data_IF_867976321670
#
_entry.id   IF_867976321670
#
_cell.length_a   1.000
_cell.length_b   1.000
_cell.length_c   1.000
_cell.angle_alpha   90.00
_cell.angle_beta   90.00
_cell.angle_gamma   90.00
#
_symmetry.space_group_name_H-M   'P 1'
#
loop_
_entity.id
_entity.type
_entity.pdbx_description
1 polymer ?
#
# COMPACT_ATOMS: atom_id res chain seq x y z
N UNK A 1 14.40 -3.97 -10.71
CA UNK A 1 12.71 -3.21 -11.15
C UNK A 1 11.75 -3.02 -9.97
N UNK A 2 11.14 -1.88 -10.29
CA UNK A 2 10.67 -1.52 -8.72
C UNK A 2 8.80 -2.19 -9.12
N UNK A 3 8.20 -2.61 -8.45
CA UNK A 3 6.69 -2.34 -7.80
C UNK A 3 6.09 -1.37 -7.08
N UNK A 4 5.32 -0.81 -7.35
CA UNK A 4 4.51 0.32 -6.72
C UNK A 4 3.03 0.77 -6.63
N UNK A 5 2.89 1.41 -5.89
CA UNK A 5 1.38 2.38 -6.31
C UNK A 5 1.34 3.38 -6.73
N UNK A 6 0.79 3.23 -7.68
CA UNK A 6 0.46 4.38 -8.94
C UNK A 6 -1.11 4.37 -8.75
N UNK A 7 -1.35 5.83 -7.82
CA UNK A 7 -2.67 5.92 -7.74
C UNK A 7 -3.39 5.64 -6.58
N UNK A 8 -4.72 6.51 -5.72
CA UNK A 8 -5.00 5.46 -4.49
C UNK A 8 -6.33 6.22 -4.51
N UNK A 9 -7.25 5.64 -4.55
CA UNK A 9 -8.82 5.74 -4.33
C UNK A 9 -8.88 5.73 -2.83
N UNK A 10 -9.41 6.82 -1.79
CA UNK A 10 -9.85 6.70 -0.40
C UNK A 10 -11.29 6.71 -0.56
N UNK A 11 -11.65 6.18 -0.55
CA UNK A 11 -13.21 5.82 0.03
C UNK A 11 -13.66 6.10 1.27
N UNK A 12 -12.42 5.83 2.57
CA UNK A 12 -12.74 6.19 3.46
C UNK A 12 -12.87 7.92 3.93
N UNK A 13 -13.39 7.89 5.42
CA UNK A 13 -13.28 9.46 5.96
C UNK A 13 -11.96 9.67 6.73
N UNK A 14 -11.04 8.95 6.97
CA UNK A 14 -9.84 9.35 7.46
C UNK A 14 -8.73 9.90 6.21
N UNK A 15 -7.60 9.91 6.36
CA UNK A 15 -6.53 10.33 5.51
C UNK A 15 -5.89 9.02 5.44
N UNK A 16 -5.24 8.59 4.00
CA UNK A 16 -4.56 7.40 4.26
C UNK A 16 -3.24 8.11 4.17
N UNK A 17 -2.63 7.35 4.87
CA UNK A 17 -1.10 7.99 4.75
C UNK A 17 -0.18 6.75 4.39
N UNK A 18 0.91 7.56 3.00
CA UNK A 18 1.71 6.77 2.46
C UNK A 18 3.16 6.71 3.49
N UNK A 19 3.98 5.92 4.29
CA UNK A 19 5.44 6.10 4.39
C UNK A 19 6.51 4.91 4.07
N UNK A 20 7.15 5.57 3.02
CA UNK A 20 8.41 4.57 2.91
C UNK A 20 9.37 4.24 3.80
N UNK A 21 9.38 3.28 4.23
CA UNK A 21 10.80 3.58 5.42
C UNK A 21 11.96 3.51 4.18
N UNK A 22 12.04 2.82 3.45
CA UNK A 22 13.22 2.89 2.53
C UNK A 22 13.62 3.81 1.65
N UNK A 23 12.62 4.97 1.25
CA UNK A 23 12.52 6.05 0.72
C UNK A 23 11.54 7.01 1.16
N UNK A 24 11.81 7.68 2.56
CA UNK A 24 10.80 8.75 3.55
C UNK A 24 10.90 9.59 2.58
N UNK A 25 11.89 10.72 1.76
CA UNK A 25 10.92 11.17 0.58
C UNK A 25 10.00 10.79 0.40
N UNK A 26 9.44 10.27 -0.57
CA UNK A 26 8.39 9.91 -0.68
C UNK A 26 7.34 9.19 -0.61
N UNK A 27 7.29 9.86 0.92
CA UNK A 27 5.80 9.75 2.02
C UNK A 27 4.76 10.68 1.81
N UNK A 28 3.54 10.18 1.10
CA UNK A 28 2.74 11.56 0.90
C UNK A 28 1.18 10.91 1.27
N UNK A 29 0.45 11.99 1.63
CA UNK A 29 -1.09 11.43 2.25
C UNK A 29 -2.65 11.63 1.47
N UNK A 30 -3.07 11.34 1.23
CA UNK A 30 -4.48 10.96 0.71
C UNK A 30 -5.83 11.31 1.23
N UNK A 31 -6.26 12.71 1.02
CA UNK A 31 -7.77 12.92 1.65
C UNK A 31 -8.40 11.92 2.02
N UNK A 32 -9.59 12.08 2.90
CA UNK A 32 -10.53 11.47 3.17
C UNK A 32 -11.45 11.36 1.63
N UNK A 33 -12.22 10.74 1.57
CA UNK A 33 -13.34 10.83 -0.20
C UNK A 33 -12.82 11.44 -0.70
N UNK A 34 -11.66 10.65 -1.52
CA UNK A 34 -10.53 11.62 -2.84
C UNK A 34 -9.85 10.74 -3.09
N UNK A 35 -9.13 10.62 -4.49
CA UNK A 35 -8.33 10.23 -5.24
C UNK A 35 -7.23 10.94 -5.41
N UNK A 36 -6.22 10.06 -5.25
CA UNK A 36 -4.52 11.00 -5.74
C UNK A 36 -4.30 10.24 -6.27
N UNK A 37 -2.59 10.69 -7.41
CA UNK A 37 -1.96 10.38 -7.95
C UNK A 37 -1.08 9.72 -7.52
N UNK A 38 -1.17 9.51 -6.26
CA UNK A 38 -0.11 9.18 -5.30
C UNK A 38 0.77 8.11 -5.57
N UNK A 39 2.28 8.18 -5.77
CA UNK A 39 2.96 7.06 -5.85
C UNK A 39 3.79 6.85 -5.05
N UNK A 40 4.11 5.29 -4.38
CA UNK A 40 4.85 4.72 -3.55
C UNK A 40 5.48 3.70 -3.73
N UNK A 41 6.56 3.47 -3.76
CA UNK A 41 7.44 2.55 -3.75
C UNK A 41 7.31 1.21 -2.53
N UNK A 42 6.91 0.07 -3.12
CA UNK A 42 6.59 -1.29 -2.71
C UNK A 42 8.30 -1.89 -2.16
N UNK A 43 8.79 -2.18 -1.34
CA UNK A 43 9.55 -2.64 -0.88
C UNK A 43 9.97 -4.15 -0.83
N UNK A 44 10.83 -4.59 -1.56
CA UNK A 44 11.45 -6.41 -1.26
C UNK A 44 11.59 -6.61 -0.13
N UNK A 45 11.67 -5.30 1.16
CA UNK A 45 12.39 -5.96 2.49
C UNK A 45 11.33 -5.64 3.35
N UNK A 46 10.49 -7.00 4.20
CA UNK A 46 9.95 -6.35 5.32
C UNK A 46 10.72 -5.47 6.42
N UNK A 47 10.96 -5.53 6.30
CA UNK A 47 12.32 -4.64 7.63
C UNK A 47 12.41 -2.67 6.90
N UNK A 48 11.63 -2.98 6.05
CA UNK A 48 12.06 -2.07 5.13
C UNK A 48 10.99 -1.21 4.16
N UNK A 49 9.23 -1.85 5.01
CA UNK A 49 8.14 -1.80 3.98
C UNK A 49 7.57 -0.36 3.87
N UNK A 50 6.92 -0.58 2.73
CA UNK A 50 5.76 0.53 2.87
C UNK A 50 4.76 0.61 4.03
N UNK A 51 4.79 1.81 4.84
CA UNK A 51 3.81 1.59 5.98
C UNK A 51 2.68 2.30 5.23
N UNK A 52 1.72 1.75 5.58
CA UNK A 52 0.12 1.99 5.08
C UNK A 52 -0.93 2.35 5.93
N UNK A 53 -0.74 4.18 6.69
CA UNK A 53 -1.86 4.00 8.10
C UNK A 53 -3.02 4.24 7.61
N UNK A 54 -3.78 3.60 7.88
CA UNK A 54 -5.89 4.48 6.93
C UNK A 54 -6.64 4.30 8.04
N UNK A 55 -7.78 4.37 8.42
CA UNK A 55 -8.59 4.37 9.44
C UNK A 55 -8.98 2.91 10.19
N UNK A 56 -8.53 1.64 9.41
CA UNK A 56 -8.23 0.37 10.26
C UNK A 56 -7.26 0.23 11.55
N UNK A 57 -6.16 0.93 11.02
CA UNK A 57 -5.15 0.77 11.29
C UNK A 57 -3.76 0.72 10.25
N UNK A 58 -2.87 0.92 10.80
CA UNK A 58 -1.23 0.70 10.18
C UNK A 58 -1.79 -1.10 9.38
N UNK A 59 -1.07 -0.93 8.17
CA UNK A 59 -0.63 -1.90 6.95
C UNK A 59 0.59 -1.84 6.37
N UNK A 60 1.70 -2.92 6.85
CA UNK A 60 2.80 -2.92 6.26
C UNK A 60 2.83 -3.31 5.03
N UNK A 61 3.16 -3.22 3.91
CA UNK A 61 3.44 -3.43 2.34
C UNK A 61 4.62 -4.16 2.17
N UNK A 62 5.23 -5.02 1.62
CA UNK A 62 6.45 -5.53 1.13
C UNK A 62 6.36 -6.41 0.05
N UNK A 63 6.99 -6.30 -1.26
CA UNK A 63 7.22 -7.53 -2.07
C UNK A 63 7.95 -8.74 -1.79
N UNK A 64 7.31 -9.83 -1.97
CA UNK A 64 8.42 -11.03 -1.32
C UNK A 64 7.54 -12.44 -2.50
N UNK A 65 8.69 -13.19 -3.12
CA UNK A 65 8.26 -13.89 -3.93
C UNK A 65 7.56 -14.09 -5.00
N UNK A 66 7.36 -12.93 -5.82
CA UNK A 66 5.92 -12.48 -6.95
C UNK A 66 4.62 -12.28 -6.17
N UNK A 67 4.71 -11.92 -5.12
CA UNK A 67 3.59 -11.37 -4.62
C UNK A 67 3.32 -10.39 -3.49
N UNK A 68 2.77 -9.34 -3.32
CA UNK A 68 2.62 -8.22 -2.79
C UNK A 68 1.39 -8.52 -1.20
N UNK A 69 2.47 -8.62 -0.32
CA UNK A 69 1.86 -9.15 0.86
C UNK A 69 1.66 -7.68 1.78
N UNK A 70 0.72 -7.64 2.63
CA UNK A 70 0.15 -7.03 3.88
C UNK A 70 -0.02 -7.88 5.04
N UNK A 71 0.35 -6.62 5.85
CA UNK A 71 0.52 -7.23 7.09
C UNK A 71 -0.15 -6.16 8.09
N UNK A 72 -1.24 -6.14 9.00
CA UNK A 72 -1.65 -5.03 9.44
C UNK A 72 -1.37 -5.34 10.99
N UNK A 73 -0.78 -4.73 12.00
CA UNK A 73 -0.52 -4.12 13.32
C UNK A 73 -1.51 -4.68 14.19
N UNK A 74 -2.98 -4.88 14.02
CA UNK A 74 -3.81 -6.04 14.88
C UNK A 74 -3.48 -7.84 15.10
N UNK A 75 -2.53 -8.19 14.91
CA UNK A 75 -2.51 -9.09 15.31
C UNK A 75 -2.73 -10.62 14.20
N UNK A 76 -3.37 -9.95 13.07
CA UNK A 76 -3.64 -10.88 12.29
C UNK A 76 -1.99 -11.18 10.85
N UNK A 77 -2.19 -12.29 10.66
CA UNK A 77 -1.15 -12.87 10.02
C UNK A 77 -0.41 -12.08 8.67
N UNK A 78 0.30 -12.41 8.25
CA UNK A 78 0.38 -11.93 6.91
C UNK A 78 -0.64 -12.28 5.76
N UNK A 79 -1.17 -11.34 4.97
CA UNK A 79 -1.89 -11.77 3.82
C UNK A 79 -1.41 -11.30 2.55
N UNK A 80 -1.54 -12.20 1.39
CA UNK A 80 -1.44 -12.12 0.17
C UNK A 80 -2.66 -10.59 -0.79
N UNK A 81 -2.06 -9.38 -0.96
CA UNK A 81 -2.93 -8.60 -1.60
C UNK A 81 -2.75 -8.47 -2.88
N UNK A 82 -2.05 -9.15 -3.93
CA UNK A 82 -1.81 -9.09 -5.04
C UNK A 82 -0.95 -10.31 -5.37
N UNK A 83 -0.44 -10.50 -6.75
CA UNK A 83 0.46 -11.79 -7.28
C UNK A 83 1.29 -10.78 -8.48
N UNK A 84 2.22 -10.39 -8.54
CA UNK A 84 3.04 -10.33 -9.56
C UNK A 84 3.00 -11.11 -10.65
N UNK A 85 2.63 -10.83 -11.80
CA UNK A 85 2.62 -11.70 -13.04
C UNK A 85 3.92 -11.09 -13.69
N UNK A 86 3.91 -9.75 -14.05
CA UNK A 86 5.51 -9.36 -14.47
C UNK A 86 6.33 -8.07 -13.79
N UNK A 87 7.81 -8.44 -14.09
CA UNK A 87 8.21 -6.93 -13.11
C UNK A 87 8.93 -6.03 -13.67
N UNK A 88 8.88 -4.92 -13.90
CA UNK A 88 8.10 -3.98 -13.23
C UNK A 88 6.63 -4.40 -13.25
N UNK A 89 5.58 -3.97 -12.11
CA UNK A 89 4.46 -3.79 -12.32
C UNK A 89 4.02 -3.02 -11.20
N UNK A 90 2.88 -2.15 -11.59
CA UNK A 90 2.36 -1.01 -10.72
C UNK A 90 1.14 -1.45 -10.61
N UNK A 91 0.44 -1.04 -9.08
CA UNK A 91 -0.54 -1.51 -8.48
C UNK A 91 -1.32 -0.18 -8.36
N UNK A 92 -3.01 0.05 -8.79
CA UNK A 92 -3.71 1.07 -7.75
C UNK A 92 -4.08 0.69 -6.50
N UNK A 93 -4.20 1.59 -6.01
CA UNK A 93 -4.92 1.11 -4.27
C UNK A 93 -6.04 1.64 -4.07
N UNK A 94 -7.37 0.84 -3.66
CA UNK A 94 -8.46 1.34 -3.29
C UNK A 94 -8.05 1.08 -1.73
N UNK A 95 -8.78 2.19 -0.59
CA UNK A 95 -9.15 2.01 0.53
C UNK A 95 -10.82 1.98 1.07
N UNK A 96 -11.31 1.21 1.62
CA UNK A 96 -12.55 0.95 1.40
C UNK A 96 -12.86 1.75 2.35
N UNK A 97 -14.19 2.29 2.61
CA UNK A 97 -15.11 2.97 4.11
C UNK A 97 -14.66 2.26 5.29
N UNK A 98 -14.33 1.11 5.06
CA UNK A 98 -13.71 0.35 6.59
C UNK A 98 -12.27 0.60 7.18
N UNK A 99 -11.62 1.02 6.00
CA UNK A 99 -9.84 1.32 5.72
C UNK A 99 -9.34 -0.02 5.31
N UNK A 100 -10.20 -0.85 4.93
CA UNK A 100 -9.65 -2.11 4.07
C UNK A 100 -8.81 -1.71 2.59
N UNK A 101 -7.52 -2.57 2.81
CA UNK A 101 -6.48 -2.27 1.72
C UNK A 101 -7.13 -2.97 0.63
N UNK A 102 -7.35 -2.58 -0.99
CA UNK A 102 -7.05 -3.64 -2.04
C UNK A 102 -6.15 -3.51 -3.33
N UNK A 103 -5.62 -3.70 -3.77
CA UNK A 103 -4.81 -3.71 -4.94
C UNK A 103 -5.39 -4.70 -5.94
N UNK A 104 -5.27 -3.50 -7.49
CA UNK A 104 -5.63 -3.74 -8.68
C UNK A 104 -4.10 -3.59 -9.87
N UNK A 105 -3.71 -4.56 -10.62
CA UNK A 105 -2.73 -3.99 -11.56
C UNK A 105 -3.33 -3.08 -12.63
N UNK A 106 -2.10 -1.50 -12.77
CA UNK A 106 -2.27 -0.95 -14.04
C UNK A 106 -1.92 -1.32 -14.84
#
# INVERSE_FOLDING_TARGET
MTTGIKGCDNQSNSYVSFVNEEHAGDSESVHPRSYSDAYAWISQHKDKPLSVQTGRGRCIIWDDDWKIKGQWDDGRGEVVLAKVEHSPQDYRMTVSNTGDITLSAV
#
